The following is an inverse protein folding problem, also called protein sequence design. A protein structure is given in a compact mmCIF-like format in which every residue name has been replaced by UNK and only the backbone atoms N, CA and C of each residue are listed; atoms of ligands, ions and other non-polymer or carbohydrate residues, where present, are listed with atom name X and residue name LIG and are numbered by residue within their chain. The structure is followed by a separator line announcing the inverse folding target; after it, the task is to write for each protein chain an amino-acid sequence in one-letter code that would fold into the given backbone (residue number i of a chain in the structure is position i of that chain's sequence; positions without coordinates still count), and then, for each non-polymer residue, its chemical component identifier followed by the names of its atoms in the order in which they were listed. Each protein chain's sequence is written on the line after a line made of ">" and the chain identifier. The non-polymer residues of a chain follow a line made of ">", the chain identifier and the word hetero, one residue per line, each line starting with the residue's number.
data_IF_002950329669
#
_entry.id   IF_002950329669
#
_cell.length_a   1.000
_cell.length_b   1.000
_cell.length_c   1.000
_cell.angle_alpha   90.00
_cell.angle_beta   90.00
_cell.angle_gamma   90.00
#
_symmetry.space_group_name_H-M   'P 1'
#
loop_
_entity.id
_entity.type
_entity.pdbx_description
1 polymer ?
#
# COMPACT_ATOMS: atom_id res chain seq x y z
N UNK A 1 -11.40 -5.87 -23.41
CA UNK A 1 -11.47 -6.59 -22.29
C UNK A 1 -10.78 -6.25 -20.92
N UNK A 2 -9.45 -6.44 -21.25
CA UNK A 2 -8.50 -6.21 -21.02
C UNK A 2 -7.87 -4.84 -20.25
N UNK A 3 -8.39 -4.49 -20.82
CA UNK A 3 -7.64 -2.88 -20.69
C UNK A 3 -8.62 -2.32 -19.31
N UNK A 4 -9.76 -2.50 -19.98
CA UNK A 4 -10.83 -2.46 -17.85
C UNK A 4 -10.91 -2.81 -17.21
N UNK A 5 -9.91 -4.28 -17.37
CA UNK A 5 -9.44 -5.03 -15.76
C UNK A 5 -8.54 -4.20 -14.96
N UNK A 6 -7.21 -4.13 -16.21
CA UNK A 6 -6.29 -2.78 -15.92
C UNK A 6 -6.47 -2.06 -15.04
N UNK A 7 -7.12 -0.99 -15.89
CA UNK A 7 -7.32 0.01 -15.30
C UNK A 7 -8.33 0.10 -13.58
N UNK A 8 -9.47 -0.82 -14.04
CA UNK A 8 -9.90 -0.99 -11.98
C UNK A 8 -8.97 -1.60 -11.49
N UNK A 9 -7.64 -2.36 -11.87
CA UNK A 9 -6.70 -2.83 -10.61
C UNK A 9 -6.05 -1.47 -10.13
N UNK A 10 -5.88 -0.62 -11.20
CA UNK A 10 -5.08 0.47 -10.74
C UNK A 10 -5.93 1.52 -9.90
N UNK A 11 -7.35 1.64 -10.14
CA UNK A 11 -8.08 2.80 -9.28
C UNK A 11 -8.24 1.99 -8.58
N UNK A 12 -8.64 0.84 -7.73
CA UNK A 12 -8.45 0.27 -6.58
C UNK A 12 -7.35 0.21 -5.75
N UNK A 13 -5.99 0.26 -6.15
CA UNK A 13 -4.96 0.40 -5.47
C UNK A 13 -4.67 1.66 -5.22
N UNK A 14 -5.16 2.82 -6.11
CA UNK A 14 -4.73 4.32 -5.53
C UNK A 14 -5.64 4.60 -4.39
N UNK A 15 -7.37 4.21 -4.50
CA UNK A 15 -8.04 4.43 -3.24
C UNK A 15 -8.01 3.63 -2.62
N UNK A 16 -7.27 2.65 -2.07
CA UNK A 16 -6.87 2.13 -0.95
C UNK A 16 -6.21 2.48 -0.07
N UNK A 17 -5.01 2.90 -1.12
CA UNK A 17 -3.70 3.55 -0.72
C UNK A 17 -3.80 4.53 -0.35
N UNK A 18 -4.93 5.46 -0.62
CA UNK A 18 -4.80 6.98 -0.54
C UNK A 18 -5.63 6.82 0.99
N UNK A 19 -6.77 5.78 0.83
CA UNK A 19 -7.89 6.17 2.25
C UNK A 19 -6.48 5.47 3.14
N UNK A 20 -5.77 4.35 3.25
CA UNK A 20 -4.95 4.04 4.30
C UNK A 20 -3.84 5.30 4.50
N UNK A 21 -3.75 5.92 3.89
CA UNK A 21 -2.92 7.25 4.35
C UNK A 21 -3.56 8.68 5.11
N UNK A 22 -4.88 8.31 5.00
CA UNK A 22 -5.94 8.80 5.97
C UNK A 22 -5.49 8.79 7.54
N UNK A 23 -5.14 8.00 7.47
CA UNK A 23 -5.14 7.31 8.97
C UNK A 23 -4.15 7.90 9.71
N UNK A 24 -3.09 7.95 9.14
CA UNK A 24 -1.91 9.04 9.67
C UNK A 24 -2.24 10.52 9.49
N UNK A 25 -3.15 11.19 8.71
CA UNK A 25 -3.23 12.63 8.11
C UNK A 25 -4.30 13.08 9.38
N UNK A 26 -5.23 11.99 9.62
CA UNK A 26 -5.54 12.16 11.05
C UNK A 26 -5.64 12.04 12.32
N UNK A 27 -4.54 11.18 12.28
CA UNK A 27 -3.69 11.07 13.52
C UNK A 27 -2.80 12.06 13.75
N UNK A 28 -2.02 13.27 12.77
CA UNK A 28 -1.18 13.97 13.12
C UNK A 28 -2.68 15.24 13.73
N UNK A 29 -3.54 15.25 13.42
CA UNK A 29 -4.51 16.44 14.01
C UNK A 29 -5.03 16.00 15.40
N UNK A 30 -4.72 15.23 16.48
CA UNK A 30 -4.97 14.69 16.99
C UNK A 30 -3.56 14.45 18.29
N UNK A 31 -2.61 14.11 18.03
CA UNK A 31 -1.10 14.27 18.52
C UNK A 31 -0.10 14.37 17.83
N UNK A 32 0.97 15.40 18.24
CA UNK A 32 2.23 15.66 17.96
C UNK A 32 2.75 14.29 17.99
N UNK A 33 2.88 13.57 18.28
CA UNK A 33 3.81 11.66 18.19
C UNK A 33 4.05 11.17 16.67
N UNK A 34 3.31 11.48 16.07
CA UNK A 34 3.24 11.58 14.35
C UNK A 34 3.85 12.65 13.83
N UNK A 35 4.43 12.87 13.16
CA UNK A 35 4.94 14.47 12.42
C UNK A 35 5.19 13.99 11.15
N UNK A 36 4.38 13.96 10.27
CA UNK A 36 5.14 13.34 9.08
C UNK A 36 5.03 14.44 7.85
N UNK A 37 6.11 14.48 7.01
CA UNK A 37 6.13 15.72 5.75
C UNK A 37 5.33 15.17 4.87
N UNK A 38 5.23 16.24 3.96
CA UNK A 38 4.31 15.46 2.62
C UNK A 38 5.49 14.68 1.82
N UNK A 39 6.45 14.44 2.01
CA UNK A 39 7.48 13.12 1.46
C UNK A 39 7.38 12.22 2.12
N UNK A 40 6.83 11.78 3.43
CA UNK A 40 6.97 10.65 4.19
C UNK A 40 5.42 9.90 3.57
N UNK A 41 4.06 11.18 3.33
CA UNK A 41 3.34 10.63 2.51
C UNK A 41 3.42 10.30 0.73
N UNK A 42 3.89 10.59 0.59
CA UNK A 42 4.68 10.24 -1.05
C UNK A 42 5.27 8.57 -0.74
N UNK A 43 5.98 8.79 -0.18
CA UNK A 43 6.77 7.56 0.13
C UNK A 43 5.78 6.00 0.33
N UNK A 44 5.63 6.66 1.83
CA UNK A 44 4.34 5.82 2.14
C UNK A 44 2.93 5.49 0.79
N UNK A 45 2.22 6.25 0.06
CA UNK A 45 1.61 6.08 -0.67
C UNK A 45 2.48 5.00 -2.23
N UNK A 46 3.89 5.53 -2.08
CA UNK A 46 4.32 4.75 -3.29
C UNK A 46 4.63 2.95 -2.77
N UNK A 47 4.94 2.73 -1.43
CA UNK A 47 4.68 1.50 -1.23
C UNK A 47 4.13 0.84 -0.74
N UNK A 48 2.24 1.57 -0.49
CA UNK A 48 1.21 0.57 -0.68
C UNK A 48 0.93 0.54 -1.96
N UNK A 49 0.47 1.66 -3.26
CA UNK A 49 0.37 0.85 -4.21
C UNK A 49 1.16 0.60 -5.11
N UNK A 50 3.19 0.18 -5.41
CA UNK A 50 3.07 -0.82 -5.47
C UNK A 50 3.41 -1.92 -4.94
N UNK A 51 2.88 -2.54 -3.50
CA UNK A 51 2.51 -3.44 -2.94
C UNK A 51 1.50 -3.82 -3.63
N UNK A 52 0.25 -3.20 -3.41
CA UNK A 52 -1.01 -3.46 -4.30
C UNK A 52 -1.13 -3.61 -5.33
N UNK A 53 -0.30 -3.35 -6.48
CA UNK A 53 -0.89 -3.89 -7.63
C UNK A 53 0.33 -4.88 -7.64
N UNK A 54 1.33 -5.18 -6.85
CA UNK A 54 1.96 -6.74 -6.82
C UNK A 54 1.23 -7.99 -6.46
N UNK A 55 0.50 -7.73 -5.25
CA UNK A 55 -0.25 -8.78 -4.67
C UNK A 55 -1.49 -8.70 -5.67
N UNK A 56 -2.33 -7.75 -6.48
CA UNK A 56 -2.96 -8.13 -7.26
C UNK A 56 -2.67 -8.86 -8.44
N UNK A 57 -1.44 -8.27 -9.16
CA UNK A 57 -1.04 -9.04 -10.21
C UNK A 57 -0.18 -11.07 -9.98
N UNK A 58 -0.15 -10.88 -8.83
CA UNK A 58 0.02 -11.85 -7.85
C UNK A 58 -1.20 -13.10 -7.97
N UNK A 59 -2.36 -12.45 -7.53
CA UNK A 59 -3.69 -13.21 -7.34
C UNK A 59 -4.26 -13.29 -8.41
N UNK A 60 -3.83 -13.05 -10.08
CA UNK A 60 -4.22 -13.22 -11.21
C UNK A 60 -3.35 -14.34 -11.60
N UNK A 61 -2.13 -14.37 -11.42
CA UNK A 61 -1.25 -15.06 -12.58
C UNK A 61 -0.57 -16.30 -11.75
N UNK A 62 -0.99 -16.55 -10.14
CA UNK A 62 -0.99 -17.42 -9.56
C UNK A 62 -1.89 -17.86 -8.37
N UNK A 63 -3.56 -18.03 -9.23
CA UNK A 63 -4.31 -18.75 -8.16
C UNK A 63 -4.20 -19.67 -6.62
N UNK A 64 -3.18 -20.39 -7.16
CA UNK A 64 -3.07 -21.57 -6.19
C UNK A 64 -1.81 -21.23 -5.22
N UNK A 65 -0.82 -19.98 -5.45
CA UNK A 65 0.03 -19.66 -4.22
C UNK A 65 -0.70 -18.26 -3.57
N UNK A 66 -2.10 -17.70 -3.69
CA UNK A 66 -2.48 -16.39 -3.70
C UNK A 66 -2.39 -16.37 -2.14
N UNK A 67 -2.66 -16.90 -1.44
CA UNK A 67 -2.13 -16.81 0.12
C UNK A 67 -0.72 -16.41 0.55
N UNK A 68 0.11 -16.91 0.09
CA UNK A 68 1.65 -17.40 0.44
C UNK A 68 1.78 -15.85 -0.27
N UNK A 69 1.32 -15.60 -1.48
CA UNK A 69 1.70 -14.24 -2.25
C UNK A 69 1.37 -12.98 -1.35
N UNK A 70 0.16 -13.16 -1.26
CA UNK A 70 -0.04 -12.34 -0.24
C UNK A 70 0.43 -12.27 1.16
N UNK A 71 0.89 -13.23 1.60
CA UNK A 71 0.99 -12.68 2.80
C UNK A 71 2.50 -12.21 3.38
N UNK A 72 3.39 -13.04 1.85
CA UNK A 72 5.04 -12.42 2.00
C UNK A 72 4.88 -10.45 1.70
N UNK A 73 3.93 -10.33 0.21
CA UNK A 73 4.00 -9.29 0.12
C UNK A 73 3.41 -8.02 1.13
N UNK A 74 2.55 -8.65 2.05
CA UNK A 74 2.45 -7.74 3.46
C UNK A 74 3.21 -7.59 4.53
N UNK A 75 4.32 -8.65 4.61
CA UNK A 75 4.99 -8.75 5.40
C UNK A 75 6.11 -7.72 4.74
N UNK A 76 6.66 -7.84 3.93
CA UNK A 76 7.61 -7.19 2.91
C UNK A 76 7.42 -5.95 3.43
N UNK A 77 5.82 -5.00 3.34
CA UNK A 77 5.24 -3.92 2.75
C UNK A 77 5.68 -3.37 4.62
N UNK A 78 5.14 -4.35 5.56
CA UNK A 78 5.24 -3.92 6.97
C UNK A 78 6.94 -3.68 7.36
N UNK A 79 8.10 -4.88 6.91
CA UNK A 79 8.99 -4.67 7.09
C UNK A 79 9.28 -3.29 6.42
N UNK A 80 9.42 -2.61 5.69
CA UNK A 80 9.85 -1.25 5.20
C UNK A 80 8.95 -0.46 6.04
N UNK A 81 8.06 -0.57 5.43
CA UNK A 81 7.34 0.39 6.77
C UNK A 81 7.72 0.72 8.26
N UNK A 82 7.88 -0.54 9.04
CA UNK A 82 8.56 -0.38 9.93
C UNK A 82 10.24 0.24 10.06
N UNK A 83 10.83 -0.13 9.40
CA UNK A 83 12.29 0.37 8.88
C UNK A 83 12.00 2.38 8.71
N UNK A 84 10.63 2.27 7.75
CA UNK A 84 10.48 3.60 7.56
C UNK A 84 10.25 4.71 9.49
N UNK A 85 9.53 3.94 10.01
CA UNK A 85 9.10 4.88 11.33
C UNK A 85 10.15 4.88 12.75
N UNK A 86 11.28 4.21 11.74
CA UNK A 86 12.74 4.00 13.19
C UNK A 86 13.68 4.73 12.67
N UNK A 87 13.52 5.47 11.32
CA UNK A 87 14.92 6.89 11.05
C UNK A 87 14.02 7.85 11.18
#
# INVERSE_FOLDING_TARGET
>A
MRERVTVVMVLRAILLSSVLLLIPLLAEQFSSAVNWQLNDYLLAFCILFSAGLIAQWCYIRWPQRRRYSGALIALLTLLVWVGLAVF
#
